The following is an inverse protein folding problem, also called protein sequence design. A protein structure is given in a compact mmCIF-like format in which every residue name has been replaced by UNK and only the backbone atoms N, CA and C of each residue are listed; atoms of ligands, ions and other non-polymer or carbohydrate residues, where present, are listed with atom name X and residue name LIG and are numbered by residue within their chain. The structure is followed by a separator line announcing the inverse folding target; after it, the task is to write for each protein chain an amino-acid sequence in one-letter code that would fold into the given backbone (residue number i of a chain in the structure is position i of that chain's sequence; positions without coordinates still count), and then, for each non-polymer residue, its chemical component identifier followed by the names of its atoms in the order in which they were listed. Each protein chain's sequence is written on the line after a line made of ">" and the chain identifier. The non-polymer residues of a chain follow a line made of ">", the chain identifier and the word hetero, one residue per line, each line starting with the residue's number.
data_IF_095706692516
#
_entry.id   IF_095706692516
#
_cell.length_a   1.000
_cell.length_b   1.000
_cell.length_c   1.000
_cell.angle_alpha   90.00
_cell.angle_beta   90.00
_cell.angle_gamma   90.00
#
_symmetry.space_group_name_H-M   'P 1'
#
loop_
_entity.id
_entity.type
_entity.pdbx_description
1 polymer ?
#
# COMPACT_ATOMS: atom_id res chain seq x y z
N UNK A 1 26.34 -4.88 -13.68
CA UNK A 1 25.20 -4.63 -12.69
C UNK A 1 24.22 -3.58 -13.64
N UNK A 2 23.33 -3.21 -14.53
CA UNK A 2 23.12 -2.73 -15.17
C UNK A 2 22.12 -1.62 -14.32
N UNK A 3 21.77 -0.21 -13.86
CA UNK A 3 20.87 0.28 -13.55
C UNK A 3 20.36 1.44 -14.11
N UNK A 4 19.96 1.18 -15.57
CA UNK A 4 19.20 1.54 -16.71
C UNK A 4 17.78 1.29 -16.77
N UNK A 5 17.32 1.54 -16.56
CA UNK A 5 15.61 1.18 -16.79
C UNK A 5 15.25 1.00 -18.11
N UNK A 6 14.62 0.07 -18.19
CA UNK A 6 13.74 0.09 -20.18
C UNK A 6 12.97 1.13 -20.41
N UNK A 7 13.22 1.46 -21.74
CA UNK A 7 11.86 2.00 -22.14
C UNK A 7 10.49 1.94 -21.64
N UNK A 8 10.03 0.92 -21.75
CA UNK A 8 8.29 0.81 -21.14
C UNK A 8 8.55 1.13 -19.38
N UNK A 9 9.78 0.53 -18.77
CA UNK A 9 9.68 1.28 -17.82
C UNK A 9 9.61 2.89 -17.53
N UNK A 10 10.50 3.38 -18.38
CA UNK A 10 10.97 4.93 -18.21
C UNK A 10 8.65 5.22 -18.67
N UNK A 11 8.32 4.43 -19.82
CA UNK A 11 7.35 4.89 -20.35
C UNK A 11 6.31 5.12 -19.19
N UNK A 12 5.87 3.93 -18.19
CA UNK A 12 5.02 4.45 -17.10
C UNK A 12 5.10 4.84 -15.91
N UNK A 13 6.64 5.50 -15.76
CA UNK A 13 6.86 6.25 -14.76
C UNK A 13 6.36 7.65 -15.47
N UNK A 14 6.30 7.96 -16.55
CA UNK A 14 6.13 9.51 -17.33
C UNK A 14 4.59 9.35 -16.96
N UNK A 15 3.66 8.35 -17.78
CA UNK A 15 2.61 8.33 -17.26
C UNK A 15 2.17 8.74 -15.91
N UNK A 16 2.41 7.98 -15.46
CA UNK A 16 2.48 8.15 -13.60
C UNK A 16 2.51 9.62 -13.10
N UNK A 17 4.18 9.96 -13.77
CA UNK A 17 4.07 11.14 -13.14
C UNK A 17 3.21 12.43 -13.79
N UNK A 18 2.59 12.88 -15.08
CA UNK A 18 2.49 13.55 -15.42
C UNK A 18 0.57 13.65 -14.80
N UNK A 19 -0.07 12.47 -14.55
CA UNK A 19 -0.95 12.08 -13.66
C UNK A 19 -0.74 12.71 -12.64
N UNK A 20 0.21 12.54 -11.61
CA UNK A 20 0.79 12.45 -10.56
C UNK A 20 0.84 14.05 -10.40
N UNK A 21 1.56 14.94 -11.23
CA UNK A 21 1.53 16.57 -11.25
C UNK A 21 0.75 16.88 -12.02
N UNK A 22 -0.20 16.68 -12.45
CA UNK A 22 -1.53 17.42 -13.32
C UNK A 22 -2.76 17.27 -12.27
N UNK A 23 -2.81 16.17 -12.10
CA UNK A 23 -4.43 15.61 -11.23
C UNK A 23 -4.41 15.22 -10.27
N UNK A 24 -3.21 14.39 -9.38
CA UNK A 24 -3.43 14.26 -7.85
C UNK A 24 -2.80 15.50 -7.27
N UNK A 25 -1.47 16.13 -7.41
CA UNK A 25 -0.80 16.85 -6.53
C UNK A 25 -1.88 18.31 -6.15
N UNK A 26 -2.53 18.81 -7.32
CA UNK A 26 -3.65 20.25 -7.43
C UNK A 26 -4.54 19.49 -6.54
N UNK A 27 -4.90 18.38 -6.66
CA UNK A 27 -6.12 18.14 -5.83
C UNK A 27 -6.03 17.59 -4.59
N UNK A 28 -4.70 17.38 -3.77
CA UNK A 28 -4.14 16.44 -2.49
C UNK A 28 -4.39 17.15 -1.49
N UNK A 29 -4.63 19.12 -1.76
CA UNK A 29 -4.80 19.34 -0.51
C UNK A 29 -6.48 19.24 0.01
N UNK A 30 -7.24 19.09 -1.13
CA UNK A 30 -8.72 19.54 -0.93
C UNK A 30 -9.41 17.96 -0.93
N UNK A 31 -8.65 16.46 -0.81
CA UNK A 31 -8.68 15.60 -0.27
C UNK A 31 -8.22 15.61 0.86
N UNK A 32 -7.44 15.68 1.37
CA UNK A 32 -6.67 15.69 2.85
C UNK A 32 -7.53 16.51 3.62
N UNK A 33 -8.20 17.47 3.13
CA UNK A 33 -9.16 18.29 4.06
C UNK A 33 -10.38 17.43 4.23
N UNK A 34 -10.78 17.75 3.14
CA UNK A 34 -12.42 16.80 3.25
C UNK A 34 -12.53 15.38 3.91
N UNK A 35 -11.23 14.35 3.43
CA UNK A 35 -11.32 12.95 3.59
C UNK A 35 -12.30 12.11 2.58
N UNK A 36 -12.68 13.32 1.61
CA UNK A 36 -13.20 12.64 0.24
C UNK A 36 -12.58 11.33 -0.54
N UNK A 37 -13.31 10.42 -0.95
CA UNK A 37 -12.53 9.67 -1.39
C UNK A 37 -12.26 9.74 -2.97
N UNK A 38 -11.11 9.59 -3.81
CA UNK A 38 -11.17 10.74 -4.89
C UNK A 38 -10.92 9.66 -6.24
N UNK A 39 -12.72 9.18 -6.47
CA UNK A 39 -13.24 8.10 -7.48
C UNK A 39 -12.85 8.54 -8.75
N UNK A 40 -12.76 10.08 -8.91
CA UNK A 40 -12.52 9.75 -10.64
C UNK A 40 -10.72 9.69 -10.75
N UNK A 41 -9.67 10.30 -9.42
CA UNK A 41 -8.78 10.37 -9.86
C UNK A 41 -8.73 8.93 -9.98
N UNK A 42 -8.96 7.77 -9.37
CA UNK A 42 -8.68 6.62 -9.23
C UNK A 42 -9.16 5.71 -10.91
N UNK A 43 -10.40 6.23 -10.82
CA UNK A 43 -10.62 6.01 -12.25
C UNK A 43 -9.80 6.31 -13.50
N UNK A 44 -9.03 7.76 -13.52
CA UNK A 44 -8.52 7.88 -14.09
C UNK A 44 -6.61 6.90 -14.30
N UNK A 45 -6.40 6.54 -12.93
CA UNK A 45 -5.39 5.43 -12.87
C UNK A 45 -5.88 4.58 -13.55
N UNK A 46 -7.06 3.55 -13.27
CA UNK A 46 -7.53 2.84 -14.08
C UNK A 46 -7.43 2.66 -15.54
N UNK A 47 -8.12 3.80 -16.20
CA UNK A 47 -7.76 4.09 -17.65
C UNK A 47 -6.40 4.23 -18.44
N UNK A 48 -5.35 4.12 -17.21
CA UNK A 48 -3.78 4.47 -18.04
C UNK A 48 -3.61 3.04 -17.63
N UNK A 49 -3.58 2.41 -16.90
CA UNK A 49 -3.46 0.65 -16.53
C UNK A 49 -2.48 0.77 -15.22
N UNK A 50 -2.46 2.00 -14.78
CA UNK A 50 -1.63 2.20 -13.29
C UNK A 50 -2.84 1.32 -12.29
N UNK A 51 -4.04 0.80 -11.87
CA UNK A 51 -4.74 -0.06 -11.64
C UNK A 51 -4.33 -1.53 -10.89
N UNK A 52 -3.76 -1.84 -12.04
CA UNK A 52 -3.13 -3.23 -12.33
C UNK A 52 -1.39 -3.53 -12.97
N UNK A 53 -0.66 -2.67 -12.57
CA UNK A 53 0.47 -2.80 -13.41
C UNK A 53 0.91 -4.12 -13.81
N UNK A 54 1.40 -4.75 -12.42
CA UNK A 54 1.43 -6.08 -12.88
C UNK A 54 0.41 -7.31 -13.69
N UNK A 55 -0.91 -6.87 -13.71
CA UNK A 55 -1.81 -7.68 -13.96
C UNK A 55 -1.73 -7.84 -15.47
N UNK A 56 -2.07 -9.03 -15.73
CA UNK A 56 -1.38 -9.79 -17.31
C UNK A 56 -2.91 -8.93 -17.70
N UNK A 57 -2.14 -8.76 -19.28
CA UNK A 57 -3.83 -7.58 -20.23
C UNK A 57 -4.76 -8.63 -20.70
N UNK A 58 -5.01 -10.09 -20.78
CA UNK A 58 -5.46 -10.83 -20.74
C UNK A 58 -7.29 -10.66 -19.36
N UNK A 59 -6.05 -9.71 -18.12
CA UNK A 59 -6.97 -9.89 -17.25
C UNK A 59 -7.27 -8.18 -16.89
N UNK A 60 -7.01 -7.26 -17.98
CA UNK A 60 -7.16 -6.11 -18.12
C UNK A 60 -6.44 -5.37 -17.52
N UNK A 61 -5.30 -5.50 -17.34
CA UNK A 61 -4.12 -4.74 -16.51
C UNK A 61 -2.87 -4.30 -17.73
N UNK A 62 -1.91 -3.68 -17.58
CA UNK A 62 -0.59 -3.33 -18.06
C UNK A 62 0.30 -4.37 -18.51
N UNK A 63 0.21 -5.71 -17.76
CA UNK A 63 1.12 -6.33 -18.05
C UNK A 63 3.25 -6.33 -17.35
N UNK A 64 3.19 -5.48 -17.03
CA UNK A 64 4.54 -5.25 -16.93
C UNK A 64 5.21 -5.44 -15.54
N UNK A 65 6.37 -5.48 -14.61
CA UNK A 65 7.04 -6.15 -14.21
C UNK A 65 6.90 -5.30 -13.20
N UNK A 66 7.90 -6.14 -12.03
CA UNK A 66 7.88 -5.24 -10.37
C UNK A 66 8.54 -3.79 -10.22
N UNK A 67 9.01 -3.81 -11.12
CA UNK A 67 10.16 -2.49 -11.06
C UNK A 67 9.16 -1.11 -11.59
N UNK A 68 8.34 -1.37 -12.82
CA UNK A 68 7.02 -0.72 -13.32
C UNK A 68 6.55 0.08 -12.23
N UNK A 69 6.26 -1.07 -11.73
CA UNK A 69 5.07 -0.82 -10.51
C UNK A 69 5.39 0.08 -9.00
N UNK A 70 7.09 -0.28 -8.98
CA UNK A 70 7.98 0.91 -8.10
C UNK A 70 7.86 1.97 -8.53
N UNK A 71 8.22 2.33 -10.09
CA UNK A 71 8.70 3.32 -10.42
C UNK A 71 7.28 4.41 -10.80
N UNK A 72 6.65 3.47 -10.92
CA UNK A 72 4.94 4.24 -11.26
C UNK A 72 4.28 4.50 -10.01
N UNK A 73 4.38 3.66 -8.59
CA UNK A 73 4.22 4.11 -7.31
C UNK A 73 4.90 5.18 -6.22
N UNK A 74 6.17 5.44 -6.78
CA UNK A 74 6.92 6.43 -6.42
C UNK A 74 5.90 8.17 -6.67
N UNK A 75 6.04 8.11 -8.30
CA UNK A 75 5.27 8.81 -8.68
C UNK A 75 3.90 9.72 -8.28
N UNK A 76 3.45 8.48 -8.08
CA UNK A 76 1.85 8.86 -7.57
C UNK A 76 1.86 9.03 -6.00
N UNK A 77 2.60 8.54 -5.16
CA UNK A 77 2.89 9.26 -3.65
C UNK A 77 3.60 10.27 -3.87
N UNK A 78 4.08 10.75 -4.61
CA UNK A 78 4.92 11.92 -4.85
C UNK A 78 4.10 13.16 -4.58
N UNK A 79 2.64 12.96 -5.60
CA UNK A 79 1.82 13.74 -6.01
C UNK A 79 0.87 13.33 -4.73
N UNK A 80 0.56 12.20 -4.11
CA UNK A 80 -0.70 12.28 -2.63
C UNK A 80 -0.29 10.74 -2.36
N UNK A 81 -0.15 10.94 -0.80
CA UNK A 81 0.06 9.16 -0.35
C UNK A 81 -0.90 8.56 -0.58
N UNK A 82 -2.28 9.48 0.15
CA UNK A 82 -3.61 8.68 0.05
C UNK A 82 -3.82 7.95 -1.11
N UNK A 83 -3.89 8.75 -2.53
CA UNK A 83 -4.09 8.30 -3.82
C UNK A 83 -2.73 6.61 -3.96
N UNK A 84 -2.09 6.71 -3.85
CA UNK A 84 -1.08 5.57 -3.64
C UNK A 84 -1.25 4.26 -2.87
N UNK A 85 -1.45 4.76 -2.02
CA UNK A 85 -2.48 3.35 -0.94
C UNK A 85 -3.67 2.49 -1.87
N UNK A 86 -4.25 3.55 -2.26
CA UNK A 86 -5.22 2.59 -2.93
C UNK A 86 -4.61 2.21 -4.34
N UNK A 87 -3.99 2.62 -4.82
CA UNK A 87 -3.25 1.70 -5.82
C UNK A 87 -2.64 0.79 -5.45
N UNK A 88 -1.90 1.37 -4.30
CA UNK A 88 -1.06 -0.59 -3.91
C UNK A 88 -1.69 -1.23 -3.24
N UNK A 89 -3.18 -1.04 -2.41
CA UNK A 89 -4.06 -1.90 -2.16
C UNK A 89 -4.82 -3.58 -3.22
N UNK A 90 -4.80 -2.43 -4.85
CA UNK A 90 -5.41 -2.91 -5.15
C UNK A 90 -4.46 -4.16 -6.33
N UNK A 91 -3.79 -3.26 -6.28
CA UNK A 91 -2.25 -4.21 -7.01
C UNK A 91 -1.95 -5.37 -6.47
N UNK A 92 -0.99 -4.65 -5.31
CA UNK A 92 -0.41 -5.59 -4.75
C UNK A 92 -1.11 -6.54 -3.12
N UNK A 93 -2.15 -6.43 -2.83
CA UNK A 93 -2.91 -7.17 -1.64
C UNK A 93 -4.22 -7.56 -2.35
N UNK A 94 -5.04 -7.30 -3.28
CA UNK A 94 -6.12 -8.00 -4.29
C UNK A 94 -5.87 -8.71 -5.60
N UNK A 95 -5.20 -7.68 -6.53
CA UNK A 95 -5.15 -8.40 -7.54
C UNK A 95 -3.74 -9.74 -7.47
N UNK A 96 -3.04 -9.17 -7.26
CA UNK A 96 -1.83 -10.02 -6.77
C UNK A 96 -2.21 -11.38 -6.04
N UNK A 97 -2.57 -11.29 -5.08
CA UNK A 97 -3.71 -12.50 -4.18
C UNK A 97 -4.12 -13.46 -5.26
N UNK A 98 -5.15 -12.72 -6.29
CA UNK A 98 -6.56 -13.46 -6.94
C UNK A 98 -5.42 -14.19 -8.16
N UNK A 99 -4.33 -13.70 -8.48
CA UNK A 99 -3.75 -13.75 -9.62
C UNK A 99 -2.78 -15.27 -9.37
N UNK A 100 -2.57 -15.20 -8.09
CA UNK A 100 -1.47 -16.09 -7.45
C UNK A 100 -2.10 -17.85 -6.74
N UNK A 101 -3.30 -17.57 -6.68
CA UNK A 101 -3.90 -18.31 -5.59
C UNK A 101 -5.48 -18.53 -6.75
N UNK A 102 -6.48 -18.07 -7.32
CA UNK A 102 -7.16 -18.46 -7.56
C UNK A 102 -7.13 -18.82 -8.45
N UNK A 103 -8.59 -19.17 -8.59
CA UNK A 103 -8.95 -20.27 -10.04
C UNK A 103 -9.53 -19.34 -11.51
N UNK A 104 -9.32 -19.54 -12.72
CA UNK A 104 -9.33 -18.92 -14.10
C UNK A 104 -10.56 -17.80 -13.93
N UNK A 105 -11.71 -18.57 -13.21
CA UNK A 105 -13.37 -18.17 -13.19
C UNK A 105 -13.09 -16.97 -12.38
N UNK A 106 -12.17 -16.93 -10.78
CA UNK A 106 -12.14 -15.94 -10.40
C UNK A 106 -11.61 -14.56 -10.86
N UNK A 107 -10.24 -15.19 -11.22
CA UNK A 107 -9.49 -14.03 -11.78
C UNK A 107 -9.93 -13.41 -13.39
N UNK A 108 -10.72 -14.21 -14.00
CA UNK A 108 -12.09 -13.07 -14.92
C UNK A 108 -12.82 -12.23 -14.52
N UNK A 109 -13.57 -12.84 -13.04
CA UNK A 109 -14.25 -11.95 -12.69
C UNK A 109 -14.00 -10.67 -11.88
N UNK A 110 -13.15 -11.35 -10.81
CA UNK A 110 -12.29 -10.12 -9.82
C UNK A 110 -11.52 -9.47 -10.32
N UNK A 111 -10.19 -9.89 -10.82
CA UNK A 111 -9.06 -9.23 -11.38
C UNK A 111 -9.16 -8.66 -12.11
N UNK A 112 -9.84 -8.59 -13.08
CA UNK A 112 -10.47 -7.06 -14.58
C UNK A 112 -10.96 -6.26 -14.18
N UNK A 113 -12.05 -6.62 -13.29
CA UNK A 113 -12.62 -4.88 -12.60
C UNK A 113 -11.75 -4.60 -11.94
N UNK A 114 -10.99 -4.63 -10.75
CA UNK A 114 -10.13 -3.70 -10.79
C UNK A 114 -8.99 -2.72 -11.61
N UNK A 115 -8.48 -4.07 -11.89
CA UNK A 115 -7.20 -3.72 -12.78
C UNK A 115 -7.98 -2.80 -14.18
N UNK A 116 -8.69 -2.62 -14.59
CA UNK A 116 -9.67 -1.89 -15.10
C UNK A 116 -9.77 -0.48 -14.54
N UNK A 117 -9.83 -0.10 -12.92
CA UNK A 117 -10.32 0.75 -12.36
C UNK A 117 -11.66 0.95 -12.27
N UNK A 118 -12.87 -0.05 -12.65
CA UNK A 118 -14.09 -0.26 -12.95
C UNK A 118 -14.67 -0.03 -11.38
N UNK A 119 -14.06 -0.82 -11.05
CA UNK A 119 -14.21 -1.02 -9.24
C UNK A 119 -13.05 -1.17 -8.33
N UNK A 120 -13.39 -1.02 -7.43
CA UNK A 120 -12.52 -1.00 -5.68
C UNK A 120 -12.30 -2.22 -5.46
N UNK A 121 -11.12 -2.94 -4.65
CA UNK A 121 -10.90 -3.53 -4.42
C UNK A 121 -10.40 -3.44 -2.78
N UNK A 122 -10.38 -4.50 -1.55
CA UNK A 122 -9.69 -4.10 -0.01
C UNK A 122 -9.50 -5.71 0.19
N UNK A 123 -8.58 -5.86 1.13
CA UNK A 123 -8.07 -6.72 1.68
C UNK A 123 -8.24 -6.62 3.16
N UNK A 124 -9.05 -7.56 4.22
CA UNK A 124 -9.69 -7.70 5.20
C UNK A 124 -8.83 -8.79 6.16
N UNK A 125 -8.00 -8.39 6.55
CA UNK A 125 -7.08 -9.44 7.66
C UNK A 125 -7.13 -8.94 9.21
N UNK A 126 -6.98 -7.92 9.42
CA UNK A 126 -7.11 -7.39 10.97
C UNK A 126 -8.32 -6.97 11.19
N UNK A 127 -8.14 -7.32 12.59
CA UNK A 127 -9.49 -7.05 13.66
C UNK A 127 -8.73 -6.37 14.71
N UNK A 128 -10.26 -5.93 15.83
CA UNK A 128 -9.93 -5.06 16.73
C UNK A 128 -8.83 -5.44 17.66
N UNK A 129 -8.82 -6.96 17.86
CA UNK A 129 -7.92 -7.59 19.09
C UNK A 129 -6.45 -8.20 18.08
N UNK A 130 -6.25 -8.38 16.58
CA UNK A 130 -5.86 -8.92 15.98
C UNK A 130 -4.78 -8.26 14.62
N UNK A 131 -3.83 -7.65 15.35
CA UNK A 131 -2.98 -6.56 13.83
C UNK A 131 -1.76 -7.45 13.87
N UNK A 132 -0.64 -7.36 14.73
CA UNK A 132 0.69 -7.83 14.32
C UNK A 132 0.49 -9.66 14.57
N UNK A 133 -0.05 -9.95 15.35
CA UNK A 133 -0.62 -11.29 15.52
C UNK A 133 -1.87 -11.87 14.82
N UNK A 134 -1.57 -11.76 13.45
CA UNK A 134 -2.78 -11.76 12.47
C UNK A 134 -3.29 -13.29 13.27
N UNK A 135 -2.70 -14.47 13.54
CA UNK A 135 -3.33 -15.34 13.95
C UNK A 135 -4.02 -15.58 15.29
N UNK A 136 -4.39 -14.63 15.85
CA UNK A 136 -5.37 -14.45 16.81
C UNK A 136 -6.83 -14.28 16.52
N UNK A 137 -7.19 -14.01 15.10
CA UNK A 137 -8.26 -13.81 14.50
C UNK A 137 -9.54 -14.35 15.12
N UNK A 138 -10.30 -13.92 15.22
CA UNK A 138 -11.87 -14.15 15.31
C UNK A 138 -13.43 -14.38 14.62
N UNK A 139 -13.45 -13.45 13.58
CA UNK A 139 -14.07 -13.58 12.75
C UNK A 139 -14.10 -14.79 11.97
N UNK A 140 -15.34 -15.56 12.25
CA UNK A 140 -15.45 -17.08 12.25
C UNK A 140 -16.12 -17.63 10.41
N UNK A 141 -15.79 -18.68 10.13
CA UNK A 141 -16.51 -19.00 8.82
C UNK A 141 -16.76 -20.70 9.12
N UNK A 142 -18.10 -20.65 9.30
CA UNK A 142 -18.50 -22.13 9.37
C UNK A 142 -19.19 -22.71 8.34
N UNK A 143 -18.34 -23.88 7.60
CA UNK A 143 -18.93 -24.98 6.62
C UNK A 143 -20.10 -25.11 6.44
N UNK A 144 -21.12 -24.89 5.73
CA UNK A 144 -22.10 -25.70 6.16
C UNK A 144 -22.32 -26.67 4.88
N UNK A 145 -23.57 -27.52 4.86
CA UNK A 145 -23.51 -28.81 4.51
C UNK A 145 -23.53 -28.90 2.96
N UNK A 146 -23.68 -27.72 1.84
CA UNK A 146 -23.54 -27.32 0.63
C UNK A 146 -22.44 -27.73 0.46
N UNK A 147 -21.24 -26.79 1.13
CA UNK A 147 -20.14 -26.56 0.85
C UNK A 147 -19.97 -25.11 0.89
N UNK A 148 -20.71 -24.37 0.98
CA UNK A 148 -21.19 -22.69 1.57
C UNK A 148 -20.13 -22.54 2.93
N UNK A 149 -19.86 -21.50 3.11
CA UNK A 149 -19.21 -20.60 4.31
C UNK A 149 -20.48 -19.75 5.08
N UNK A 150 -20.78 -19.87 6.23
CA UNK A 150 -21.27 -18.80 7.10
C UNK A 150 -20.34 -18.26 7.66
N UNK A 151 -20.28 -16.64 7.26
CA UNK A 151 -19.20 -15.92 8.37
C UNK A 151 -19.77 -14.89 9.19
N UNK A 152 -19.28 -15.11 10.02
CA UNK A 152 -19.75 -14.23 11.38
C UNK A 152 -18.46 -13.44 11.81
N UNK A 153 -18.31 -11.68 11.84
CA UNK A 153 -17.26 -11.12 12.33
C UNK A 153 -16.97 -9.61 12.01
N UNK A 154 -16.04 -9.40 12.48
CA UNK A 154 -15.40 -7.70 12.07
C UNK A 154 -14.17 -7.98 11.78
N UNK A 155 -13.99 -7.36 11.06
CA UNK A 155 -12.93 -7.16 10.45
C UNK A 155 -12.50 -5.17 10.84
N UNK A 156 -11.28 -4.73 10.74
CA UNK A 156 -10.99 -3.19 11.03
C UNK A 156 -9.86 -2.67 10.67
N UNK A 157 -9.94 -1.33 10.45
CA UNK A 157 -8.78 -0.73 9.67
C UNK A 157 -8.86 -1.26 8.05
N UNK A 158 -9.72 -1.38 7.72
CA UNK A 158 -9.56 -1.78 6.04
C UNK A 158 -9.56 -1.26 5.08
N UNK A 159 -9.00 -0.49 4.51
CA UNK A 159 -8.76 0.09 3.07
C UNK A 159 -9.65 0.20 2.02
N UNK A 160 -9.95 0.92 1.62
CA UNK A 160 -11.08 1.29 0.84
C UNK A 160 -12.06 0.58 1.43
N UNK A 161 -12.38 0.27 2.30
CA UNK A 161 -13.56 -0.55 2.85
C UNK A 161 -15.14 0.14 2.66
N UNK A 162 -15.34 1.34 2.76
CA UNK A 162 -16.09 2.19 2.66
C UNK A 162 -16.71 2.09 1.06
N UNK A 163 -15.70 1.55 0.18
CA UNK A 163 -16.38 2.02 -1.34
C UNK A 163 -16.03 0.82 -2.02
N UNK A 164 -15.15 0.04 -1.25
CA UNK A 164 -14.78 -1.65 -1.65
C UNK A 164 -16.37 -2.09 -2.28
N UNK A 165 -16.01 -2.73 -3.91
CA UNK A 165 -17.11 -3.80 -3.86
C UNK A 165 -16.58 -5.43 -4.51
N UNK A 166 -15.28 -5.36 -4.27
CA UNK A 166 -14.69 -7.06 -3.83
C UNK A 166 -13.73 -6.67 -2.38
N UNK A 167 -13.45 -7.87 -1.69
CA UNK A 167 -13.21 -7.78 -0.65
C UNK A 167 -11.90 -9.39 -0.44
N UNK A 168 -11.18 -9.63 -0.45
CA UNK A 168 -10.22 -10.53 0.14
C UNK A 168 -9.95 -10.97 1.27
N UNK A 169 -11.02 -12.01 1.99
CA UNK A 169 -11.31 -11.51 3.41
C UNK A 169 -10.72 -13.21 3.89
N UNK A 170 -9.64 -12.68 5.09
CA UNK A 170 -9.35 -14.05 6.09
C UNK A 170 -10.39 -14.11 6.96
N UNK A 171 -10.59 -15.48 7.06
CA UNK A 171 -11.58 -16.11 8.68
C UNK A 171 -10.94 -17.50 8.65
N UNK A 172 -11.70 -17.75 10.20
CA UNK A 172 -11.21 -18.97 10.83
C UNK A 172 -12.03 -19.81 10.69
N UNK A 173 -11.96 -21.15 9.55
CA UNK A 173 -13.03 -21.92 9.62
C UNK A 173 -12.22 -23.40 10.04
N UNK A 174 -11.44 -23.73 11.02
CA UNK A 174 -11.03 -24.33 11.68
C UNK A 174 -9.86 -24.20 12.87
N UNK A 175 -10.94 -23.52 13.76
CA UNK A 175 -10.05 -23.06 15.08
C UNK A 175 -8.93 -23.69 16.18
N UNK A 176 -9.10 -25.20 15.47
CA UNK A 176 -8.17 -26.45 16.27
C UNK A 176 -6.96 -26.43 15.64
N UNK A 177 -6.48 -25.66 14.46
CA UNK A 177 -5.88 -26.03 13.84
C UNK A 177 -5.09 -24.31 13.47
N UNK A 178 -5.01 -23.44 14.43
CA UNK A 178 -4.14 -22.18 14.63
C UNK A 178 -4.22 -21.64 13.34
N UNK A 179 -2.69 -21.20 12.71
CA UNK A 179 -2.69 -20.93 11.38
C UNK A 179 -3.10 -21.54 10.63
N UNK A 180 -2.97 -22.64 10.61
CA UNK A 180 -3.64 -23.52 9.38
C UNK A 180 -5.18 -23.94 9.30
N UNK A 181 -6.04 -23.29 10.22
CA UNK A 181 -7.63 -22.96 10.04
C UNK A 181 -8.26 -21.99 9.62
N UNK A 182 -7.10 -20.95 9.67
CA UNK A 182 -7.29 -19.51 8.53
C UNK A 182 -7.69 -19.62 7.08
N UNK A 183 -8.93 -19.51 6.28
CA UNK A 183 -9.01 -19.39 5.14
C UNK A 183 -9.36 -18.17 4.67
N UNK A 184 -9.21 -17.65 3.34
CA UNK A 184 -9.18 -16.95 2.39
C UNK A 184 -10.49 -17.42 1.63
N UNK A 185 -11.18 -15.83 1.51
CA UNK A 185 -12.57 -15.47 1.16
C UNK A 185 -12.28 -14.74 0.01
N UNK A 186 -13.29 -15.06 -1.39
CA UNK A 186 -13.68 -13.40 -1.93
C UNK A 186 -15.37 -12.74 -1.59
N UNK A 187 -15.32 -11.64 -1.49
CA UNK A 187 -16.15 -11.27 -1.04
C UNK A 187 -16.99 -10.45 -2.02
N UNK A 188 -17.89 -10.26 -2.34
CA UNK A 188 -19.00 -9.35 -2.72
C UNK A 188 -19.64 -8.36 -1.86
N UNK A 189 -19.39 -7.16 -1.54
CA UNK A 189 -19.92 -6.29 -0.78
C UNK A 189 -21.30 -5.98 -0.92
N UNK A 190 -21.95 -6.38 -2.00
CA UNK A 190 -23.42 -6.40 -2.13
C UNK A 190 -24.53 -7.12 -1.61
N UNK A 191 -23.81 -8.51 -1.26
CA UNK A 191 -24.67 -9.78 -1.12
C UNK A 191 -25.09 -9.44 0.58
N UNK A 192 -26.17 -9.86 0.74
CA UNK A 192 -26.36 -9.62 2.57
C UNK A 192 -25.73 -10.25 3.42
N UNK A 193 -25.73 -9.48 4.45
CA UNK A 193 -25.45 -9.74 5.28
C UNK A 193 -23.61 -9.01 6.01
N UNK A 194 -23.12 -8.10 4.42
CA UNK A 194 -22.24 -7.14 4.84
C UNK A 194 -22.67 -5.95 5.09
N UNK A 195 -21.89 -5.36 6.01
CA UNK A 195 -21.47 -4.19 6.65
C UNK A 195 -20.85 -2.93 7.06
N UNK A 196 -21.04 -2.18 6.24
CA UNK A 196 -19.52 -0.83 6.77
C UNK A 196 -20.32 -0.22 7.76
N UNK A 197 -19.18 0.25 8.52
CA UNK A 197 -18.63 0.85 10.14
C UNK A 197 -18.34 2.65 9.80
N UNK A 198 -18.78 3.25 10.03
CA UNK A 198 -17.80 4.56 10.29
C UNK A 198 -16.17 4.73 9.57
N UNK A 199 -16.45 5.44 8.28
CA UNK A 199 -14.81 5.80 8.47
C UNK A 199 -14.12 6.75 9.46
N UNK A 200 -12.85 6.29 9.48
CA UNK A 200 -12.03 6.69 10.60
C UNK A 200 -11.44 7.60 10.67
N UNK A 201 -11.38 8.50 11.65
CA UNK A 201 -10.57 9.71 11.59
C UNK A 201 -9.23 9.44 11.97
N UNK A 202 -8.39 9.92 10.44
CA UNK A 202 -6.84 9.36 10.47
C UNK A 202 -6.37 10.67 10.68
N UNK A 203 -4.56 10.40 11.37
CA UNK A 203 -3.62 11.36 11.39
C UNK A 203 -3.33 11.65 9.76
N UNK A 204 -3.27 11.16 8.72
CA UNK A 204 -2.46 10.92 7.44
C UNK A 204 -3.51 10.35 6.43
N UNK A 205 -3.42 10.36 5.42
CA UNK A 205 -3.59 9.64 4.48
C UNK A 205 -5.34 9.56 4.21
N UNK A 206 -5.46 10.92 4.43
CA UNK A 206 -7.56 10.79 4.82
C UNK A 206 -8.16 10.78 3.72
N UNK A 207 -8.04 10.95 2.54
CA UNK A 207 -8.26 10.89 1.38
C UNK A 207 -8.55 9.16 1.24
N UNK A 208 -7.44 8.34 1.46
CA UNK A 208 -7.80 7.06 1.30
C UNK A 208 -8.75 6.29 2.50
N UNK A 209 -10.14 6.20 2.16
CA UNK A 209 -11.01 5.68 3.58
C UNK A 209 -11.04 4.44 3.76
N UNK A 210 -10.85 4.36 5.42
CA UNK A 210 -10.35 3.14 6.38
C UNK A 210 -11.59 3.04 6.82
N UNK A 211 -12.35 1.79 6.80
CA UNK A 211 -13.45 1.79 8.13
C UNK A 211 -13.21 0.66 8.62
N UNK A 212 -14.49 -0.04 9.62
CA UNK A 212 -14.71 -1.21 10.24
C UNK A 212 -15.38 -1.89 9.32
N UNK A 213 -15.05 -3.22 9.42
CA UNK A 213 -16.34 -3.86 8.30
C UNK A 213 -17.02 -4.93 9.11
N UNK A 214 -18.30 -5.54 9.08
CA UNK A 214 -18.73 -6.47 9.67
C UNK A 214 -19.88 -7.46 9.12
N UNK A 215 -19.41 -8.57 9.56
CA UNK A 215 -19.96 -9.66 8.65
C UNK A 215 -20.96 -10.90 9.66
N UNK A 216 -22.76 -10.53 9.06
CA UNK A 216 -23.66 -11.20 10.06
C UNK A 216 -24.08 -12.01 8.77
N UNK A 217 -24.28 -13.50 9.56
CA UNK A 217 -24.53 -14.60 8.68
C UNK A 217 -24.56 -14.59 6.94
N UNK A 218 -23.18 -13.90 7.13
CA UNK A 218 -22.77 -13.57 5.41
C UNK A 218 -22.41 -14.89 4.85
N UNK A 219 -23.01 -15.10 3.46
CA UNK A 219 -22.94 -16.84 2.81
C UNK A 219 -21.65 -16.02 2.21
N UNK A 220 -20.30 -17.40 1.86
CA UNK A 220 -19.93 -17.01 0.54
C UNK A 220 -19.95 -18.46 0.16
N UNK A 221 -20.18 -19.12 -1.20
CA UNK A 221 -20.29 -20.21 -2.34
C UNK A 221 -18.71 -20.61 -2.00
N UNK A 222 -19.09 -22.12 -2.28
CA UNK A 222 -17.76 -22.89 -2.31
C UNK A 222 -16.74 -22.37 -3.55
N UNK A 223 -17.26 -21.90 -4.48
CA UNK A 223 -16.50 -21.28 -5.59
C UNK A 223 -16.06 -19.99 -5.46
N UNK A 224 -16.24 -19.24 -4.19
CA UNK A 224 -15.46 -18.05 -3.80
C UNK A 224 -14.34 -17.67 -2.75
N UNK A 225 -13.92 -19.68 -2.21
CA UNK A 225 -12.98 -19.92 -1.50
C UNK A 225 -11.71 -19.58 -2.57
N UNK A 226 -10.51 -18.44 -1.56
CA UNK A 226 -9.65 -18.02 -2.64
C UNK A 226 -8.47 -19.03 -2.06
N UNK A 227 -7.63 -19.93 -3.36
CA UNK A 227 -6.95 -20.89 -2.44
C UNK A 227 -7.52 -22.37 -1.96
N UNK A 228 -7.22 -22.89 -1.57
CA UNK A 228 -7.18 -23.90 -0.68
C UNK A 228 -7.99 -24.23 1.06
N UNK A 229 -9.02 -24.46 1.34
CA UNK A 229 -9.22 -24.42 2.96
C UNK A 229 -8.15 -24.67 3.88
N UNK A 230 -8.08 -23.69 4.74
CA UNK A 230 -6.92 -23.77 5.79
C UNK A 230 -5.59 -22.90 5.44
N UNK A 231 -5.65 -22.67 4.24
CA UNK A 231 -4.27 -22.33 3.25
C UNK A 231 -4.13 -20.96 3.59
N UNK A 232 -5.28 -20.05 4.28
CA UNK A 232 -5.63 -18.51 4.14
C UNK A 232 -4.11 -17.57 5.04
N UNK A 233 -3.80 -18.10 5.69
CA UNK A 233 -2.60 -17.46 6.61
C UNK A 233 -1.39 -17.43 5.52
N UNK A 234 -1.05 -18.49 4.94
CA UNK A 234 -0.14 -18.91 3.54
C UNK A 234 -0.36 -17.85 2.24
N UNK A 235 -1.22 -17.55 2.12
CA UNK A 235 -1.81 -16.33 1.42
C UNK A 235 -1.78 -15.17 1.81
N UNK A 236 -2.34 -14.89 3.03
CA UNK A 236 -1.90 -13.45 3.57
C UNK A 236 -0.63 -12.96 3.94
N UNK A 237 0.11 -13.78 4.13
CA UNK A 237 1.54 -13.70 4.17
C UNK A 237 2.19 -13.63 2.66
N UNK A 238 1.91 -14.30 1.97
CA UNK A 238 2.54 -14.12 0.36
C UNK A 238 2.20 -12.76 -0.30
N UNK A 239 0.96 -12.58 -0.09
CA UNK A 239 0.44 -11.01 -0.80
C UNK A 239 1.21 -10.39 0.16
N UNK A 240 1.16 -10.16 1.56
CA UNK A 240 1.86 -9.15 2.05
C UNK A 240 3.41 -8.28 1.91
N UNK A 241 4.20 -9.70 1.72
CA UNK A 241 5.22 -9.67 0.98
C UNK A 241 5.54 -8.17 -0.22
N UNK A 242 4.27 -8.34 -1.33
CA UNK A 242 4.46 -7.81 -2.37
C UNK A 242 3.65 -6.56 -1.95
N UNK A 243 2.82 -6.06 -0.74
CA UNK A 243 2.32 -4.75 -0.29
C UNK A 243 4.01 -4.52 0.31
N UNK A 244 4.57 -4.94 0.81
CA UNK A 244 5.93 -4.24 1.88
C UNK A 244 6.55 -3.42 0.54
N UNK A 245 6.47 -3.95 -0.59
CA UNK A 245 7.04 -3.58 -1.68
C UNK A 245 6.18 -2.04 -2.48
N UNK A 246 5.17 -2.35 -2.53
CA UNK A 246 4.11 -0.90 -2.84
C UNK A 246 4.15 -0.24 -1.31
N UNK A 247 4.31 -0.14 -0.02
CA UNK A 247 4.55 0.51 1.17
C UNK A 247 6.18 1.70 1.03
N UNK A 248 6.88 0.52 0.76
CA UNK A 248 8.26 1.68 0.77
C UNK A 248 8.70 2.33 -0.62
N UNK A 249 7.69 2.12 -2.08
CA UNK A 249 8.19 2.74 -3.10
C UNK A 249 7.03 3.92 -2.67
N UNK A 250 5.50 3.85 -1.83
CA UNK A 250 5.15 5.01 -1.23
C UNK A 250 5.83 5.81 -0.08
N UNK A 251 6.62 5.58 0.84
CA UNK A 251 7.62 6.04 1.36
C UNK A 251 8.01 6.67 1.26
N UNK A 252 8.61 6.18 -0.39
CA UNK A 252 10.16 7.17 -0.83
C UNK A 252 9.37 8.10 -1.88
N UNK A 253 8.26 8.12 -2.20
CA UNK A 253 7.46 8.83 -2.70
C UNK A 253 7.27 10.03 -2.02
N UNK A 254 6.53 9.74 -0.94
CA UNK A 254 6.66 11.17 0.13
C UNK A 254 7.92 11.75 0.84
N UNK A 255 8.99 10.87 0.58
CA UNK A 255 10.13 11.42 1.12
C UNK A 255 10.70 12.00 -0.05
N UNK A 256 10.58 11.52 -0.87
CA UNK A 256 11.08 12.45 -2.43
C UNK A 256 10.47 13.72 -2.29
N UNK A 257 9.15 13.98 -2.18
CA UNK A 257 8.35 15.32 -2.32
C UNK A 257 8.74 16.31 -1.28
N UNK A 258 8.76 15.98 -0.07
CA UNK A 258 9.56 16.80 0.65
C UNK A 258 10.50 16.61 0.57
N UNK A 259 11.95 16.30 0.11
CA UNK A 259 12.77 16.23 -0.22
C UNK A 259 12.91 17.67 -1.27
N UNK A 260 12.32 17.28 -1.96
CA UNK A 260 12.56 18.81 -3.35
C UNK A 260 11.75 19.79 -2.87
N UNK A 261 10.58 20.04 -2.24
CA UNK A 261 10.24 21.36 -2.17
C UNK A 261 11.46 21.83 -0.80
N UNK A 262 12.13 20.88 -0.20
CA UNK A 262 13.12 21.54 0.60
C UNK A 262 13.90 21.51 -0.14
N UNK A 263 14.85 21.29 -1.13
CA UNK A 263 15.99 21.75 -1.79
C UNK A 263 15.01 23.30 -2.78
N UNK A 264 14.30 22.98 -3.07
CA UNK A 264 13.64 24.68 -4.24
C UNK A 264 13.70 25.58 -3.24
N UNK A 265 13.22 25.40 -1.14
CA UNK A 265 13.00 26.48 -0.60
C UNK A 265 14.18 26.86 0.13
N UNK A 266 15.11 25.98 0.41
CA UNK A 266 16.37 26.60 0.83
C UNK A 266 17.64 27.33 -0.21
N UNK A 267 17.14 26.92 -1.26
CA UNK A 267 17.99 28.25 -2.16
C UNK A 267 17.23 29.83 -2.37
N UNK A 268 16.36 30.03 -2.24
CA UNK A 268 15.41 31.19 -2.33
C UNK A 268 15.05 31.82 -0.84
N UNK A 269 15.10 31.04 0.43
CA UNK A 269 14.87 31.85 1.63
C UNK A 269 16.01 31.96 2.28
N UNK A 270 15.94 33.16 2.47
CA UNK A 270 17.58 34.04 3.13
C UNK A 270 17.43 34.27 4.73
N UNK A 271 18.00 33.81 4.99
CA UNK A 271 18.66 34.47 6.76
C UNK A 271 19.41 34.96 7.37
N UNK A 272 19.98 35.43 7.90
CA UNK A 272 21.27 36.03 8.43
C UNK A 272 22.04 36.81 6.84
N UNK A 273 21.08 37.84 5.55
CA UNK A 273 21.83 37.91 4.58
C UNK A 273 22.29 37.14 3.76
N UNK A 274 21.94 36.02 3.84
CA UNK A 274 22.48 34.54 2.93
C UNK A 274 21.23 33.72 2.65
N UNK A 275 21.10 32.85 1.74
CA UNK A 275 19.95 31.39 1.17
C UNK A 275 20.44 30.64 2.42
N UNK A 276 18.80 30.05 2.87
CA UNK A 276 19.32 28.81 4.12
C UNK A 276 20.31 27.91 3.71
N UNK A 277 20.40 27.55 2.32
CA UNK A 277 21.01 26.17 1.80
C UNK A 277 22.23 26.71 2.05
N UNK A 278 23.25 28.02 1.82
CA UNK A 278 24.61 27.90 2.44
C UNK A 278 24.98 27.83 3.84
N UNK A 279 24.55 27.20 4.70
CA UNK A 279 24.46 27.04 6.09
C UNK A 279 24.83 25.65 5.98
N UNK A 280 25.64 25.32 6.77
CA UNK A 280 26.83 24.23 6.98
C UNK A 280 25.67 22.72 8.21
N UNK A 281 24.91 23.39 8.48
CA UNK A 281 23.88 22.57 9.26
C UNK A 281 22.22 22.39 8.31
N UNK A 282 22.71 23.01 7.21
CA UNK A 282 21.55 22.59 6.29
C UNK A 282 21.55 22.04 5.30
N UNK A 283 23.08 22.61 4.64
CA UNK A 283 23.66 21.23 3.73
C UNK A 283 23.78 19.87 4.44
N UNK A 284 24.22 19.78 5.65
CA UNK A 284 24.39 18.71 6.00
C UNK A 284 22.92 17.76 6.19
N UNK A 285 21.38 18.26 6.79
CA UNK A 285 20.50 17.93 5.98
C UNK A 285 19.98 17.44 5.08
N UNK A 286 20.35 18.40 4.00
CA UNK A 286 20.21 17.99 2.44
C UNK A 286 20.54 16.72 1.97
N UNK A 287 22.21 16.62 2.64
CA UNK A 287 23.01 15.67 2.37
C UNK A 287 22.35 14.00 2.53
N UNK A 288 22.13 14.05 4.16
CA UNK A 288 21.91 12.56 4.80
C UNK A 288 20.23 12.54 4.21
N UNK A 289 19.36 13.69 4.02
CA UNK A 289 17.68 13.13 3.23
C UNK A 289 18.35 12.65 2.16
N UNK A 290 19.25 13.40 1.08
CA UNK A 290 19.22 12.81 -0.20
C UNK A 290 19.95 11.03 0.00
N UNK A 291 20.76 11.00 1.18
CA UNK A 291 21.63 9.51 0.97
C UNK A 291 20.49 8.56 1.11
N UNK A 292 19.55 8.77 2.32
CA UNK A 292 18.62 8.00 2.98
C UNK A 292 17.80 7.57 1.90
N UNK A 293 17.20 9.03 0.85
CA UNK A 293 16.53 8.63 -0.66
C UNK A 293 16.62 7.88 -1.19
N UNK A 294 18.07 7.77 -1.50
CA UNK A 294 18.35 7.35 -2.53
C UNK A 294 18.77 5.54 -2.44
N UNK A 295 19.00 5.56 -1.00
CA UNK A 295 19.28 3.90 -0.06
C UNK A 295 18.18 3.24 0.07
N UNK A 296 16.96 3.76 -0.08
CA UNK A 296 15.33 3.70 -0.03
C UNK A 296 15.26 2.91 -0.99
N UNK A 297 15.64 3.75 -2.29
CA UNK A 297 15.37 3.64 -3.68
C UNK A 297 15.51 2.39 -3.92
N UNK A 298 17.41 2.35 -4.00
CA UNK A 298 18.10 1.38 -4.16
C UNK A 298 17.69 -0.31 -3.37
N UNK A 299 17.73 0.00 -2.51
CA UNK A 299 16.74 -1.28 -1.63
C UNK A 299 15.24 -1.97 -2.06
N UNK A 300 14.76 -0.97 -2.09
CA UNK A 300 13.18 -0.90 -3.28
C UNK A 300 13.24 -1.54 -4.39
N UNK A 301 13.71 -1.43 -5.21
CA UNK A 301 14.44 -1.85 -6.69
C UNK A 301 15.20 -3.12 -6.61
N UNK A 302 15.59 -3.68 -5.33
CA UNK A 302 16.16 -5.01 -5.23
C UNK A 302 15.32 -5.54 -5.25
N UNK A 303 14.28 -5.30 -4.38
CA UNK A 303 13.09 -6.32 -3.62
C UNK A 303 12.29 -6.46 -5.23
N UNK A 304 12.12 -5.94 -5.65
CA UNK A 304 10.95 -5.67 -7.11
C UNK A 304 11.76 -6.47 -7.82
N UNK A 305 13.28 -6.43 -7.95
CA UNK A 305 13.81 -6.93 -9.04
C UNK A 305 14.15 -8.79 -8.71
N UNK A 306 14.33 -9.22 -7.48
CA UNK A 306 14.13 -10.56 -6.80
C UNK A 306 12.99 -11.41 -7.22
N UNK A 307 11.61 -10.21 -7.32
CA UNK A 307 10.36 -10.75 -6.79
C UNK A 307 10.23 -10.82 -8.63
N UNK A 308 10.58 -10.29 -9.33
CA UNK A 308 10.54 -10.36 -11.12
C UNK A 308 11.44 -11.35 -11.69
N UNK A 309 12.59 -11.91 -10.88
CA UNK A 309 13.06 -13.49 -10.99
C UNK A 309 12.38 -14.78 -10.73
N UNK A 310 11.39 -14.24 -9.87
CA UNK A 310 10.22 -15.28 -9.26
C UNK A 310 10.86 -15.81 -8.27
N UNK A 311 11.87 -15.60 -7.85
CA UNK A 311 12.40 -15.88 -6.47
C UNK A 311 12.07 -15.63 -5.21
N UNK A 312 12.07 -16.49 -4.18
CA UNK A 312 12.01 -15.58 -2.58
C UNK A 312 12.28 -14.41 -2.01
N UNK A 313 11.56 -13.89 -2.02
CA UNK A 313 11.96 -11.69 -1.81
C UNK A 313 11.42 -11.55 -0.41
N UNK A 314 10.68 -12.15 0.40
CA UNK A 314 10.45 -11.72 2.05
C UNK A 314 11.14 -10.79 2.69
N UNK A 315 12.20 -10.99 2.55
CA UNK A 315 13.85 -10.88 3.50
C UNK A 315 13.86 -9.33 2.49
N UNK A 316 14.25 -9.78 1.52
CA UNK A 316 14.19 -7.85 0.68
C UNK A 316 13.38 -7.12 0.83
N UNK A 317 12.11 -8.02 0.66
CA UNK A 317 10.73 -6.70 0.73
C UNK A 317 10.60 -5.83 2.37
N UNK A 318 11.25 -6.64 3.75
CA UNK A 318 10.94 -6.65 4.52
C UNK A 318 11.85 -5.30 4.94
N UNK A 319 13.31 -5.49 4.39
CA UNK A 319 14.96 -4.72 4.71
C UNK A 319 14.01 -3.44 3.89
N UNK A 320 13.46 -3.43 2.24
CA UNK A 320 13.64 -2.55 1.94
C UNK A 320 12.37 -1.50 2.73
N UNK A 321 10.54 -2.40 2.76
CA UNK A 321 9.71 -1.26 3.63
C UNK A 321 10.66 -0.90 5.11
N UNK A 322 11.45 -1.41 6.04
CA UNK A 322 11.79 -1.19 6.90
C UNK A 322 12.82 0.49 6.80
N UNK A 323 14.08 0.15 5.86
CA UNK A 323 14.58 1.36 5.51
C UNK A 323 13.80 2.61 4.90
N UNK A 324 12.80 1.78 4.01
CA UNK A 324 11.81 3.53 3.53
C UNK A 324 11.55 3.93 4.38
N UNK A 325 10.57 3.48 5.18
CA UNK A 325 9.53 4.07 6.11
C UNK A 325 10.06 4.75 7.09
N UNK A 326 11.15 4.83 7.91
CA UNK A 326 12.02 5.03 8.68
C UNK A 326 12.69 6.16 8.05
N UNK A 327 13.30 6.21 6.79
CA UNK A 327 14.06 7.26 6.20
C UNK A 327 12.67 8.18 5.99
N UNK A 328 11.21 7.96 5.36
CA UNK A 328 10.24 9.12 4.80
C UNK A 328 9.81 9.72 6.11
N UNK A 329 9.61 9.31 7.53
CA UNK A 329 9.61 9.85 8.42
C UNK A 329 10.02 11.37 8.64
N UNK A 330 11.66 10.42 8.97
CA UNK A 330 12.93 11.02 9.01
C UNK A 330 13.12 12.80 8.07
N UNK A 331 12.86 12.30 7.14
CA UNK A 331 13.32 13.14 5.73
C UNK A 331 11.70 14.30 6.30
N UNK A 332 10.46 13.52 6.28
CA UNK A 332 9.64 14.51 6.33
C UNK A 332 10.18 15.41 7.66
N UNK A 333 10.15 14.97 8.91
CA UNK A 333 10.47 15.91 9.79
C UNK A 333 11.61 16.64 9.62
N UNK A 334 12.91 16.44 8.87
CA UNK A 334 13.90 16.91 8.67
C UNK A 334 13.32 18.50 7.68
N UNK A 335 12.12 18.09 6.69
CA UNK A 335 11.35 18.89 6.18
C UNK A 335 10.90 20.10 6.44
N UNK A 336 9.96 20.00 7.64
CA UNK A 336 8.99 20.35 8.17
C UNK A 336 9.96 21.28 9.04
N UNK A 337 11.42 21.10 9.66
CA UNK A 337 12.12 21.65 10.65
C UNK A 337 13.13 22.83 9.67
N UNK A 338 13.29 22.82 8.86
CA UNK A 338 14.63 23.57 7.57
C UNK A 338 12.98 24.63 6.91
N UNK A 339 12.26 24.08 6.95
CA UNK A 339 10.94 25.49 6.45
C UNK A 339 10.42 26.14 7.89
N UNK A 340 10.62 25.48 9.00
CA UNK A 340 10.68 26.52 10.11
C UNK A 340 8.82 26.62 10.49
N UNK A 341 8.57 27.81 10.49
CA UNK A 341 6.75 28.18 10.73
C UNK A 341 6.18 28.00 9.48
N UNK A 342 7.16 28.18 8.76
CA UNK A 342 6.09 27.91 7.32
C UNK A 342 5.84 26.36 7.08
N UNK A 343 7.14 25.27 7.46
CA UNK A 343 6.28 23.95 7.14
C UNK A 343 5.42 23.34 8.14
N UNK A 344 5.52 23.91 9.27
CA UNK A 344 4.36 23.74 10.57
C UNK A 344 3.01 23.68 10.07
N UNK A 345 3.02 25.23 9.01
CA UNK A 345 1.65 25.72 9.02
C UNK A 345 1.13 24.84 6.86
N UNK A 346 -0.28 25.04 7.39
CA UNK A 346 -0.72 24.37 6.28
C UNK A 346 -1.02 24.88 4.82
N UNK A 347 -0.15 25.97 4.85
CA UNK A 347 0.12 26.90 3.76
C UNK A 347 1.03 26.27 2.83
N UNK A 348 1.81 25.08 3.39
CA UNK A 348 2.49 24.39 2.83
C UNK A 348 2.10 22.62 3.10
N UNK A 349 2.75 21.60 1.75
CA UNK A 349 2.56 20.73 1.97
C UNK A 349 3.04 19.82 3.14
N UNK A 350 4.25 20.39 3.56
CA UNK A 350 5.01 19.07 4.39
C UNK A 350 4.46 18.86 5.48
N UNK A 351 3.73 19.33 6.46
CA UNK A 351 2.90 19.01 7.13
C UNK A 351 2.06 17.81 7.11
N UNK A 352 1.22 18.02 5.69
CA UNK A 352 0.86 16.77 5.33
C UNK A 352 1.99 15.47 4.98
N UNK A 353 3.03 15.60 4.21
CA UNK A 353 4.18 14.83 4.45
C UNK A 353 4.35 13.95 5.47
N UNK A 354 4.98 14.99 6.54
CA UNK A 354 4.57 14.06 8.08
C UNK A 354 3.83 13.55 8.34
N UNK A 355 2.35 14.06 8.63
CA UNK A 355 1.28 12.92 8.98
C UNK A 355 1.27 11.24 8.47
N UNK A 356 1.27 11.81 6.70
CA UNK A 356 1.21 10.68 6.08
C UNK A 356 2.59 9.73 5.82
N UNK A 357 3.56 9.95 5.98
CA UNK A 357 4.76 9.46 5.76
C UNK A 357 4.88 8.27 7.52
N UNK A 358 4.16 8.94 8.45
CA UNK A 358 3.96 8.52 9.44
C UNK A 358 3.41 6.81 9.31
N UNK A 359 2.08 6.62 8.64
CA UNK A 359 1.50 5.54 8.33
C UNK A 359 1.86 4.36 7.80
N UNK A 360 2.93 4.32 7.15
CA UNK A 360 4.22 3.60 6.59
C UNK A 360 4.70 2.84 7.78
N UNK A 361 5.48 3.32 8.53
CA UNK A 361 5.93 2.65 9.80
C UNK A 361 5.24 1.59 10.57
N UNK A 362 3.60 1.59 10.27
CA UNK A 362 2.36 0.77 11.08
C UNK A 362 1.82 -0.35 10.40
N UNK A 363 1.13 0.08 9.06
CA UNK A 363 0.85 -0.80 8.52
C UNK A 363 1.43 -2.31 7.46
N UNK A 364 1.02 -2.78 6.68
CA UNK A 364 1.53 -3.92 6.24
C UNK A 364 2.32 -4.43 7.04
N UNK A 365 2.30 -4.94 7.93
CA UNK A 365 3.41 -4.79 9.45
C UNK A 365 4.54 -4.05 9.47
N UNK A 366 4.34 -3.84 11.12
CA UNK A 366 5.66 -2.62 11.82
C UNK A 366 6.74 -2.62 11.50
N UNK A 367 7.43 -1.96 11.67
CA UNK A 367 9.24 -1.24 11.74
C UNK A 367 9.46 -2.66 12.41
N UNK A 368 8.77 -2.89 13.90
CA UNK A 368 9.06 -4.14 14.36
C UNK A 368 9.11 -5.22 13.93
N UNK A 369 7.87 -5.08 13.47
CA UNK A 369 7.62 -7.07 12.70
C UNK A 369 8.51 -6.72 11.56
N UNK A 370 8.82 -6.14 11.19
CA UNK A 370 9.97 -6.30 9.73
C UNK A 370 11.14 -6.49 10.40
N UNK A 371 11.57 -5.71 11.32
CA UNK A 371 12.79 -6.55 11.77
C UNK A 371 12.82 -7.63 12.83
N UNK A 372 11.59 -8.40 13.16
CA UNK A 372 11.32 -9.70 13.45
C UNK A 372 11.34 -10.52 12.22
N UNK A 373 10.84 -9.73 10.87
CA UNK A 373 10.96 -11.02 9.67
C UNK A 373 12.68 -11.07 9.59
N UNK A 374 13.24 -9.94 9.03
CA UNK A 374 14.69 -9.87 8.56
C UNK A 374 15.34 -10.93 9.60
N UNK A 375 15.69 -10.71 11.37
CA UNK A 375 16.24 -11.40 12.04
C UNK A 375 16.29 -12.80 11.57
N UNK A 376 14.54 -13.54 11.80
CA UNK A 376 14.38 -15.01 11.43
C UNK A 376 14.83 -15.62 10.30
N UNK A 377 15.14 -14.19 9.28
CA UNK A 377 15.59 -14.77 8.15
C UNK A 377 17.04 -15.51 7.96
N UNK A 378 17.82 -13.55 8.27
CA UNK A 378 18.96 -14.27 8.80
C UNK A 378 20.05 -14.70 9.55
N UNK A 379 19.26 -15.67 10.87
CA UNK A 379 19.68 -15.87 11.62
C UNK A 379 18.96 -17.72 11.46
N UNK A 380 17.85 -17.82 11.40
CA UNK A 380 17.45 -19.41 10.99
C UNK A 380 16.86 -19.50 12.09
N UNK A 381 16.81 -18.77 13.15
CA UNK A 381 15.83 -19.24 14.24
C UNK A 381 14.24 -18.43 14.35
N UNK A 382 13.47 -18.80 15.44
CA UNK A 382 11.43 -19.03 15.00
C UNK A 382 11.71 -18.06 16.42
#
# INVERSE_FOLDING_TARGET
>A
MDFAFTEEQLMIQDVARRIAQEKIAPSAEHFDKTGEFPLDNIRLLGENGLMGIEVPAEYGGAGMDPIAYVLAMVEIAAGDAAHSTIMSVNNSLFCNGILKYGTEAQKQKYVRAIAEGAEIGAFALTEPQSGSDATAMRCRAIKQGDGSFLINGKKSWITSGPVAKYIVLFALSDPDKGARGITAFLVDTAKAGFHRGKTEPKLGIRASATCEIEFTDYVVDADEVLGTEGEGFKIAMGVLDAGRIGIASQAIGIARAAYEKTVEYVKDRKAFGAPIGTFQMTQAKIADMKCKLDASLLLTLRAAWVKGQGQRFTNEAAIAKLTASEAAMWIAHQAVQIHGGMGYSKEMPLERYFRDAKITEIYEGTSEIQRLVIARNETGLR
#
